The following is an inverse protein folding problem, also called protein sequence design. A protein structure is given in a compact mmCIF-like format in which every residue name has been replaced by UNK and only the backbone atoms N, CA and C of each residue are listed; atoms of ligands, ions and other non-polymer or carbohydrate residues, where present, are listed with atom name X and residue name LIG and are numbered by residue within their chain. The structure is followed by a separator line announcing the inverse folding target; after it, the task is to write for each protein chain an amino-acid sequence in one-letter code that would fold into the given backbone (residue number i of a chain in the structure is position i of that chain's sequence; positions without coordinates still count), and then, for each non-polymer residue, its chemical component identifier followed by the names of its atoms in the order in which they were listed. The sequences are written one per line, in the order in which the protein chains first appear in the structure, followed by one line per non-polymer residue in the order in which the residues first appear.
data_IF_572320711641
#
_entry.id   IF_572320711641
#
_cell.length_a   1.000
_cell.length_b   1.000
_cell.length_c   1.000
_cell.angle_alpha   90.00
_cell.angle_beta   90.00
_cell.angle_gamma   90.00
#
_symmetry.space_group_name_H-M   'P 1'
#
loop_
_entity.id
_entity.type
_entity.pdbx_description
1 polymer ?
#
# COMPACT_ATOMS: atom_id res chain seq x y z
N UNK A 1 12.81 -28.37 0.10
CA UNK A 1 13.79 -27.64 1.50
C UNK A 1 12.48 -26.87 2.15
N UNK A 2 12.26 -27.30 3.47
CA UNK A 2 11.43 -26.73 4.45
C UNK A 2 11.76 -25.59 4.54
N UNK A 3 10.55 -24.69 4.20
CA UNK A 3 10.62 -23.57 4.53
C UNK A 3 10.71 -23.04 5.94
N UNK A 4 11.65 -22.86 6.51
CA UNK A 4 11.48 -22.35 8.21
C UNK A 4 10.05 -21.19 8.24
N UNK A 5 9.08 -21.51 9.14
CA UNK A 5 7.63 -20.17 8.95
C UNK A 5 8.40 -19.14 9.96
N UNK A 6 7.59 -18.46 9.91
CA UNK A 6 7.62 -16.78 9.81
C UNK A 6 6.99 -16.37 10.84
N UNK A 7 7.31 -15.55 11.95
CA UNK A 7 6.58 -14.94 12.56
C UNK A 7 6.83 -13.49 12.75
N UNK A 8 5.67 -12.57 12.71
CA UNK A 8 5.47 -11.83 12.35
C UNK A 8 4.33 -11.06 13.51
N UNK A 9 4.93 -9.32 14.07
CA UNK A 9 4.19 -9.26 15.01
C UNK A 9 3.67 -7.91 14.39
N UNK A 10 2.52 -7.68 14.84
CA UNK A 10 1.75 -6.19 14.53
C UNK A 10 1.55 -5.58 16.21
N UNK A 11 2.37 -4.42 16.22
CA UNK A 11 2.47 -3.27 17.49
C UNK A 11 1.95 -2.03 17.27
N UNK A 12 1.37 -1.77 18.64
CA UNK A 12 0.75 -0.16 18.58
C UNK A 12 0.39 0.41 19.60
N UNK A 13 -0.44 0.99 19.79
CA UNK A 13 -1.63 2.25 20.50
C UNK A 13 -2.57 1.22 20.43
N UNK A 14 -3.84 1.52 21.18
CA UNK A 14 -5.53 1.23 21.10
C UNK A 14 -5.52 2.11 19.70
N UNK A 15 -6.49 1.75 19.00
CA UNK A 15 -7.34 2.95 18.08
C UNK A 15 -6.91 2.90 16.75
N UNK A 16 -5.63 1.99 16.86
CA UNK A 16 -4.43 2.43 15.72
C UNK A 16 -4.79 1.36 13.80
N UNK A 17 -5.95 0.66 14.39
CA UNK A 17 -6.41 -0.04 12.92
C UNK A 17 -5.35 -1.74 12.78
N UNK A 18 -4.87 -2.12 13.84
CA UNK A 18 -3.95 -3.42 13.50
C UNK A 18 -4.82 -4.53 13.33
N UNK A 19 -6.13 -4.52 14.17
CA UNK A 19 -7.40 -5.88 13.84
C UNK A 19 -7.75 -5.69 12.16
N UNK A 20 -7.64 -4.68 11.57
CA UNK A 20 -8.39 -4.57 10.42
C UNK A 20 -7.26 -4.68 9.24
N UNK A 21 -6.01 -4.46 9.51
CA UNK A 21 -4.90 -5.01 8.53
C UNK A 21 -4.31 -6.26 8.88
N UNK A 22 -4.51 -7.06 9.88
CA UNK A 22 -4.18 -7.82 10.35
C UNK A 22 -5.14 -8.80 9.48
N UNK A 23 -6.29 -8.74 9.33
CA UNK A 23 -7.42 -9.05 8.35
C UNK A 23 -7.36 -9.08 6.67
N UNK A 24 -6.58 -7.88 6.20
CA UNK A 24 -6.23 -7.43 4.95
C UNK A 24 -5.55 -8.36 4.71
N UNK A 25 -4.24 -8.32 5.44
CA UNK A 25 -3.00 -9.55 5.45
C UNK A 25 -3.21 -10.75 5.16
N UNK A 26 -3.72 -11.34 6.17
CA UNK A 26 -4.44 -12.65 6.27
C UNK A 26 -5.11 -13.43 5.06
N UNK A 27 -6.23 -12.32 4.67
CA UNK A 27 -6.97 -12.88 3.63
C UNK A 27 -5.77 -12.60 2.21
N UNK A 28 -5.06 -11.76 1.86
CA UNK A 28 -4.41 -12.09 0.85
C UNK A 28 -3.33 -12.89 0.67
N UNK A 29 -2.48 -13.06 2.48
CA UNK A 29 -1.71 -14.43 2.02
C UNK A 29 -2.44 -15.53 2.14
N UNK A 30 -3.86 -16.07 2.76
CA UNK A 30 -4.23 -16.81 1.75
C UNK A 30 -4.87 -17.39 1.00
N UNK A 31 -5.15 -16.50 0.01
CA UNK A 31 -5.23 -16.02 -1.53
C UNK A 31 -4.60 -16.58 -1.69
N UNK A 32 -2.97 -16.49 -1.96
CA UNK A 32 -1.62 -16.90 -2.46
C UNK A 32 -1.55 -18.19 -2.02
N UNK A 33 -1.98 -18.68 -1.11
CA UNK A 33 -1.87 -20.16 -0.87
C UNK A 33 -1.15 -20.71 0.58
N UNK A 34 -0.55 -19.61 1.18
CA UNK A 34 0.15 -20.02 2.15
C UNK A 34 -0.58 -20.44 3.56
N UNK A 35 0.14 -21.04 4.50
CA UNK A 35 -0.50 -21.70 5.41
C UNK A 35 -0.03 -20.67 6.29
N UNK A 36 -1.45 -20.02 7.41
CA UNK A 36 -0.94 -18.73 8.54
C UNK A 36 -1.83 -19.31 9.43
N UNK A 37 -1.28 -18.77 10.65
CA UNK A 37 -1.75 -18.77 11.65
C UNK A 37 -2.11 -17.47 12.33
N UNK A 38 -3.19 -16.54 12.61
CA UNK A 38 -3.02 -15.62 12.99
C UNK A 38 -3.68 -15.63 14.61
N UNK A 39 -2.88 -14.88 15.43
CA UNK A 39 -3.17 -15.18 17.04
C UNK A 39 -2.98 -13.51 17.61
N UNK A 40 -3.13 -13.67 19.00
CA UNK A 40 -3.18 -12.41 19.62
C UNK A 40 -2.32 -12.66 21.10
N UNK A 41 -2.33 -11.40 21.62
CA UNK A 41 -1.95 -11.27 23.09
C UNK A 41 -2.16 -10.52 24.18
N UNK A 42 -2.74 -10.40 25.21
CA UNK A 42 -2.66 -11.94 26.12
C UNK A 42 -3.47 -12.73 25.21
N UNK A 43 -3.64 -14.56 25.52
CA UNK A 43 -4.26 -14.83 24.72
C UNK A 43 -4.13 -15.92 23.88
N UNK A 44 -4.78 -16.19 22.64
CA UNK A 44 -4.51 -17.14 21.50
C UNK A 44 -5.46 -18.09 21.35
N UNK A 45 -5.69 -17.86 19.57
CA UNK A 45 -7.00 -18.87 19.34
C UNK A 45 -6.28 -20.32 19.42
N UNK A 46 -7.06 -21.00 20.43
CA UNK A 46 -6.27 -22.19 20.83
C UNK A 46 -6.08 -22.61 21.95
N UNK A 47 -5.70 -21.60 22.83
CA UNK A 47 -5.35 -21.66 23.64
C UNK A 47 -5.96 -21.43 25.10
N UNK A 48 -6.02 -22.23 25.46
CA UNK A 48 -7.22 -21.84 26.66
C UNK A 48 -7.03 -21.49 28.08
N UNK A 49 -5.84 -22.20 28.39
CA UNK A 49 -4.96 -21.85 29.44
C UNK A 49 -4.58 -19.93 29.35
N UNK A 50 -4.40 -19.67 28.03
CA UNK A 50 -3.84 -18.28 27.82
C UNK A 50 -5.22 -17.21 27.83
N UNK A 51 -5.90 -17.70 27.30
CA UNK A 51 -7.66 -17.02 27.05
C UNK A 51 -8.03 -16.72 28.46
N UNK A 52 -7.51 -17.89 29.90
CA UNK A 52 -8.53 -17.73 30.87
C UNK A 52 -7.68 -16.63 31.60
N UNK A 53 -6.46 -16.44 31.64
CA UNK A 53 -5.52 -15.45 31.93
C UNK A 53 -5.95 -13.72 31.32
N UNK A 54 -5.65 -14.06 30.25
CA UNK A 54 -7.08 -12.58 29.59
C UNK A 54 -7.92 -12.39 30.02
N UNK A 55 -8.73 -13.16 30.34
CA UNK A 55 -10.31 -12.94 31.12
C UNK A 55 -10.01 -12.53 32.56
N UNK A 56 -8.67 -12.58 33.27
CA UNK A 56 -8.54 -12.05 34.46
C UNK A 56 -7.84 -10.78 33.83
N UNK A 57 -7.04 -10.36 33.25
CA UNK A 57 -6.63 -8.75 33.29
C UNK A 57 -7.47 -7.92 32.44
N UNK A 58 -8.29 -8.62 31.17
CA UNK A 58 -9.38 -7.92 31.11
C UNK A 58 -10.29 -7.34 31.63
N UNK A 59 -10.65 -7.62 33.12
CA UNK A 59 -12.07 -8.01 34.11
C UNK A 59 -11.72 -6.48 34.44
N UNK A 60 -12.57 -5.53 34.29
CA UNK A 60 -13.15 -4.34 34.97
C UNK A 60 -12.88 -4.39 36.46
N UNK A 61 -13.59 -5.30 37.03
CA UNK A 61 -13.58 -5.41 38.50
C UNK A 61 -12.31 -5.49 39.25
N UNK A 62 -11.26 -6.51 38.48
CA UNK A 62 -9.64 -6.03 38.64
C UNK A 62 -9.23 -5.01 39.41
N UNK A 63 -9.65 -3.77 39.70
CA UNK A 63 -9.18 -2.69 39.92
C UNK A 63 -8.06 -2.83 40.95
N UNK A 64 -7.82 -3.39 42.26
CA UNK A 64 -7.22 -3.38 42.80
C UNK A 64 -6.06 -4.38 42.02
N UNK A 65 -5.63 -5.08 41.41
CA UNK A 65 -4.02 -5.51 40.61
C UNK A 65 -3.28 -5.16 41.00
N UNK A 66 -1.85 -5.03 41.55
CA UNK A 66 -0.50 -4.75 41.07
C UNK A 66 -0.24 -4.48 39.58
N UNK A 67 0.98 -3.72 39.30
CA UNK A 67 1.17 -3.55 38.11
C UNK A 67 2.39 -4.95 38.02
N UNK A 68 3.02 -5.07 38.78
CA UNK A 68 3.61 -6.28 39.03
C UNK A 68 2.99 -7.87 38.58
N UNK A 69 1.82 -7.72 39.49
CA UNK A 69 0.71 -8.70 38.76
C UNK A 69 0.55 -8.92 37.42
N UNK A 70 0.29 -7.90 37.22
CA UNK A 70 -0.25 -7.51 35.47
C UNK A 70 0.57 -7.86 34.36
N UNK A 71 1.99 -7.66 34.98
CA UNK A 71 3.26 -8.02 34.20
C UNK A 71 3.50 -9.62 34.16
N UNK A 72 3.21 -9.99 35.20
CA UNK A 72 3.59 -11.43 35.26
C UNK A 72 2.54 -12.27 35.09
N UNK A 73 1.47 -11.90 34.74
CA UNK A 73 0.03 -12.65 34.10
C UNK A 73 0.29 -12.40 32.47
N UNK A 74 0.75 -11.17 32.16
CA UNK A 74 0.73 -11.35 30.61
C UNK A 74 2.27 -12.09 30.60
N UNK A 75 3.13 -12.15 31.08
CA UNK A 75 4.07 -13.12 30.94
C UNK A 75 3.72 -14.46 31.01
N UNK A 76 3.04 -15.28 31.86
CA UNK A 76 2.66 -16.48 31.91
C UNK A 76 1.92 -16.52 30.55
N UNK A 77 0.61 -15.89 30.67
CA UNK A 77 -0.23 -15.79 29.32
C UNK A 77 1.03 -16.03 27.75
N UNK A 78 1.92 -15.39 28.10
CA UNK A 78 2.61 -15.37 26.83
C UNK A 78 3.60 -16.63 26.65
N UNK A 79 4.23 -16.89 27.48
CA UNK A 79 4.82 -18.61 28.45
C UNK A 79 4.32 -19.49 27.62
N UNK A 80 2.34 -19.97 27.46
CA UNK A 80 2.05 -21.44 27.55
C UNK A 80 1.41 -20.58 26.13
N UNK A 81 1.35 -19.57 25.69
CA UNK A 81 0.52 -19.34 24.16
C UNK A 81 2.20 -19.54 22.57
N UNK A 82 3.58 -19.02 23.42
CA UNK A 82 4.48 -19.35 22.37
C UNK A 82 4.60 -20.89 22.62
N UNK A 83 5.02 -21.35 23.53
CA UNK A 83 5.17 -23.17 23.59
C UNK A 83 4.69 -24.15 22.94
N UNK A 84 2.71 -23.66 23.12
CA UNK A 84 1.47 -24.63 22.84
C UNK A 84 1.30 -24.09 21.54
N UNK A 85 1.43 -22.89 20.95
CA UNK A 85 0.92 -22.44 19.56
C UNK A 85 1.62 -22.21 18.70
N UNK A 86 2.53 -21.10 19.19
CA UNK A 86 3.29 -20.12 18.26
C UNK A 86 4.46 -21.28 17.67
N UNK A 87 5.79 -21.26 18.37
CA UNK A 87 6.67 -22.34 18.22
C UNK A 87 6.54 -23.37 17.36
N UNK A 88 5.43 -24.34 17.60
CA UNK A 88 4.87 -25.40 17.10
C UNK A 88 4.14 -25.33 15.66
N UNK A 89 3.86 -23.51 15.25
CA UNK A 89 3.21 -23.46 13.80
C UNK A 89 4.47 -22.60 13.38
N UNK A 90 5.23 -22.17 13.54
CA UNK A 90 6.08 -21.71 13.08
C UNK A 90 7.59 -22.79 12.34
N UNK A 91 7.52 -24.11 13.69
CA UNK A 91 8.33 -25.32 13.05
C UNK A 91 8.16 -25.96 12.50
N UNK A 92 6.25 -25.72 11.84
CA UNK A 92 5.60 -26.76 10.64
C UNK A 92 5.86 -25.75 9.77
N UNK A 93 6.56 -24.83 9.57
CA UNK A 93 6.96 -23.67 8.65
C UNK A 93 5.49 -22.79 8.56
N UNK A 94 4.31 -22.24 9.01
CA UNK A 94 3.36 -21.34 9.07
C UNK A 94 3.90 -19.68 8.66
N UNK A 95 3.53 -19.48 8.78
CA UNK A 95 3.68 -17.45 8.46
C UNK A 95 2.64 -17.29 9.97
N UNK A 96 2.95 -16.92 11.03
CA UNK A 96 2.47 -16.46 12.26
C UNK A 96 2.03 -15.03 12.06
N UNK A 97 0.79 -14.46 12.36
CA UNK A 97 0.90 -13.32 12.61
C UNK A 97 0.32 -13.14 13.88
N UNK A 98 0.60 -12.51 15.02
CA UNK A 98 0.87 -12.20 16.03
C UNK A 98 -0.24 -10.67 16.28
N UNK A 99 -1.55 -10.16 17.03
CA UNK A 99 -1.40 -9.04 17.65
C UNK A 99 -0.81 -8.57 19.10
N UNK A 100 -0.05 -7.85 18.85
CA UNK A 100 0.88 -7.77 20.12
C UNK A 100 1.70 -8.61 20.33
N UNK A 101 2.87 -8.69 20.84
CA UNK A 101 3.85 -9.44 21.61
C UNK A 101 4.78 -8.85 22.97
N UNK A 102 6.32 -9.13 23.02
CA UNK A 102 6.90 -8.65 23.87
C UNK A 102 7.45 -7.41 24.10
N UNK A 103 7.30 -6.40 23.10
CA UNK A 103 7.38 -4.84 22.88
C UNK A 103 6.02 -4.26 23.29
N UNK A 104 4.72 -4.76 23.44
CA UNK A 104 4.16 -4.48 24.05
C UNK A 104 3.80 -4.44 25.95
N UNK A 105 5.01 -5.34 26.63
CA UNK A 105 5.44 -5.13 27.93
C UNK A 105 6.12 -4.03 28.01
N UNK A 106 7.33 -4.31 27.20
CA UNK A 106 7.88 -2.75 27.72
C UNK A 106 7.19 -1.30 27.37
N UNK A 107 6.80 -1.30 26.59
CA UNK A 107 5.86 -0.28 25.77
C UNK A 107 4.83 0.19 27.15
N UNK A 108 3.93 -1.01 28.15
CA UNK A 108 3.04 -0.53 28.57
C UNK A 108 3.51 -0.59 29.88
N UNK A 109 4.36 -1.78 30.81
CA UNK A 109 4.51 -2.37 32.20
C UNK A 109 6.24 -1.16 32.60
N UNK A 110 7.09 -0.98 31.68
CA UNK A 110 8.30 -0.24 32.10
C UNK A 110 8.02 0.99 31.73
N UNK A 111 7.94 1.72 30.29
CA UNK A 111 7.91 2.83 30.20
C UNK A 111 6.77 3.76 30.46
N UNK A 112 5.42 3.28 30.69
CA UNK A 112 4.56 3.58 31.15
C UNK A 112 4.04 3.91 32.52
N UNK A 113 4.08 2.57 32.88
CA UNK A 113 4.20 2.35 34.54
C UNK A 113 5.27 2.47 35.03
N UNK A 114 6.48 2.69 34.61
CA UNK A 114 7.57 3.13 35.12
C UNK A 114 8.54 1.56 36.36
N UNK A 115 7.90 0.00 35.92
CA UNK A 115 8.30 -0.92 36.36
C UNK A 115 9.00 -1.29 35.99
N UNK A 116 10.52 -1.38 36.91
CA UNK A 116 11.72 -1.81 37.43
C UNK A 116 12.26 -1.30 36.29
N UNK A 117 13.66 -1.50 35.83
CA UNK A 117 14.89 -0.99 34.97
C UNK A 117 14.77 -1.89 33.77
N UNK A 118 14.63 -1.01 32.35
CA UNK A 118 15.10 -1.78 30.88
C UNK A 118 15.55 -2.67 31.30
N UNK A 119 16.38 -3.12 31.36
CA UNK A 119 17.32 -4.45 31.68
C UNK A 119 16.52 -5.75 31.99
N UNK A 120 16.27 -5.79 33.02
CA UNK A 120 15.03 -6.19 34.21
C UNK A 120 13.81 -6.95 33.44
N UNK A 121 13.46 -6.19 32.78
CA UNK A 121 11.97 -6.07 31.90
C UNK A 121 12.59 -6.69 30.66
N UNK A 122 13.51 -6.80 29.96
CA UNK A 122 13.93 -7.32 28.71
C UNK A 122 14.09 -8.79 29.06
N UNK A 123 14.94 -9.06 30.41
CA UNK A 123 15.38 -10.20 31.19
C UNK A 123 14.31 -11.35 31.77
N UNK A 124 13.01 -10.57 31.59
CA UNK A 124 12.16 -11.33 32.18
C UNK A 124 11.56 -12.11 30.58
N UNK A 125 11.03 -11.31 30.05
CA UNK A 125 10.47 -11.11 28.80
C UNK A 125 10.88 -12.32 28.14
N UNK A 126 12.70 -12.73 27.86
CA UNK A 126 13.36 -13.70 27.09
C UNK A 126 13.45 -14.76 28.22
N UNK A 127 13.02 -14.94 29.53
CA UNK A 127 12.81 -15.93 29.89
C UNK A 127 11.83 -16.44 29.84
N UNK A 128 10.04 -15.71 30.02
CA UNK A 128 9.32 -16.24 29.41
C UNK A 128 8.93 -16.82 27.76
N UNK A 129 9.92 -16.51 27.21
CA UNK A 129 9.53 -17.27 25.91
C UNK A 129 10.96 -17.60 25.11
N UNK A 130 12.10 -17.55 25.33
CA UNK A 130 13.61 -18.30 25.30
C UNK A 130 13.79 -17.04 24.17
N UNK A 131 14.71 -17.43 23.40
CA UNK A 131 15.21 -16.48 22.51
C UNK A 131 14.61 -16.70 20.88
N UNK A 132 12.71 -16.33 21.25
CA UNK A 132 12.45 -16.40 20.31
C UNK A 132 11.64 -14.92 20.03
N UNK A 133 12.32 -14.65 18.97
CA UNK A 133 12.23 -13.11 18.50
C UNK A 133 11.27 -13.26 17.29
N UNK A 134 10.28 -12.09 17.15
CA UNK A 134 9.66 -11.82 15.63
C UNK A 134 10.63 -11.93 14.14
N UNK A 135 10.87 -12.13 13.62
CA UNK A 135 11.28 -12.17 12.16
C UNK A 135 11.05 -10.81 11.30
N UNK A 136 9.50 -9.93 11.83
CA UNK A 136 9.34 -8.85 11.92
C UNK A 136 8.46 -7.79 12.56
N UNK A 137 8.68 -6.89 13.28
CA UNK A 137 7.49 -5.73 13.92
C UNK A 137 7.27 -5.09 13.39
N UNK A 138 5.91 -4.79 13.18
CA UNK A 138 5.35 -3.37 12.38
C UNK A 138 4.54 -2.82 13.51
N UNK A 139 5.20 -1.61 13.51
CA UNK A 139 4.74 -0.94 14.69
C UNK A 139 3.56 0.28 13.83
N UNK A 140 2.40 0.30 14.21
CA UNK A 140 1.39 1.25 13.96
C UNK A 140 1.47 2.78 14.60
N UNK A 141 2.49 3.41 13.87
CA UNK A 141 2.19 4.69 14.77
C UNK A 141 0.91 5.74 13.94
N UNK A 142 0.54 6.43 15.28
CA UNK A 142 -0.45 7.84 15.23
C UNK A 142 -0.65 8.22 16.49
N UNK A 143 -0.80 9.87 16.20
CA UNK A 143 -1.04 10.57 17.74
C UNK A 143 -1.62 9.76 18.85
N UNK A 144 -1.72 9.78 19.77
CA UNK A 144 -2.72 9.00 20.77
C UNK A 144 -3.83 9.43 20.76
N UNK A 145 -4.38 11.29 20.35
CA UNK A 145 -5.17 11.70 20.52
C UNK A 145 -6.12 11.43 19.15
N UNK A 146 -5.70 11.84 18.29
CA UNK A 146 -6.41 10.92 16.80
C UNK A 146 -6.42 9.60 17.04
N UNK A 147 -6.04 8.37 17.69
CA UNK A 147 -6.43 7.11 18.12
C UNK A 147 -7.44 7.26 18.78
N UNK A 148 -7.37 7.69 19.74
CA UNK A 148 -8.69 7.91 21.46
C UNK A 148 -10.00 8.79 20.33
N UNK A 149 -10.07 9.61 19.49
CA UNK A 149 -10.93 10.23 18.75
C UNK A 149 -11.42 9.07 17.99
N UNK A 150 -10.56 8.18 17.09
CA UNK A 150 -11.55 7.27 16.23
C UNK A 150 -11.97 5.43 16.94
N UNK A 151 -11.49 5.54 18.44
CA UNK A 151 -12.31 4.54 19.36
C UNK A 151 -13.48 5.53 19.26
N UNK A 152 -13.41 6.92 20.43
CA UNK A 152 -14.79 7.10 20.07
C UNK A 152 -16.06 7.38 19.25
N UNK A 153 -15.52 8.07 17.57
CA UNK A 153 -16.35 7.50 16.78
C UNK A 153 -17.17 6.28 15.86
N UNK A 154 -16.47 5.32 16.56
CA UNK A 154 -16.44 3.86 16.21
C UNK A 154 -17.71 3.62 17.31
N UNK A 155 -17.69 4.13 18.74
CA UNK A 155 -18.61 3.21 19.46
C UNK A 155 -20.10 2.99 19.28
N UNK A 156 -20.32 3.43 18.15
CA UNK A 156 -21.52 3.08 17.25
C UNK A 156 -21.76 1.54 17.16
N UNK A 157 -20.59 0.31 17.63
CA UNK A 157 -20.71 -0.71 17.87
C UNK A 157 -20.26 -1.51 18.59
N UNK A 158 -21.04 -1.37 19.79
CA UNK A 158 -21.70 -2.32 20.93
C UNK A 158 -20.44 -3.21 21.75
N UNK A 159 -19.15 -2.79 21.19
CA UNK A 159 -18.03 -3.78 22.00
C UNK A 159 -16.79 -2.87 22.77
N UNK A 160 -16.45 -1.92 23.72
CA UNK A 160 -15.68 -1.10 24.60
C UNK A 160 -15.82 -0.76 25.14
N UNK A 161 -16.75 -0.60 26.00
CA UNK A 161 -17.15 -0.23 27.28
C UNK A 161 -16.95 -1.09 28.26
N UNK A 162 -15.59 -0.28 28.87
CA UNK A 162 -15.01 -0.89 30.30
C UNK A 162 -13.81 -1.71 30.39
N UNK A 163 -13.43 -1.65 29.38
CA UNK A 163 -11.58 -2.61 29.99
C UNK A 163 -11.05 -1.91 30.72
N UNK A 164 -10.35 -2.72 31.41
CA UNK A 164 -9.11 -2.12 32.48
C UNK A 164 -7.92 -1.37 32.10
N UNK A 165 -7.92 -1.06 30.86
CA UNK A 165 -6.72 -0.49 30.06
C UNK A 165 -7.54 0.75 29.24
N UNK A 166 -8.74 0.72 29.34
CA UNK A 166 -9.37 2.14 28.55
C UNK A 166 -9.07 3.39 29.04
N UNK A 167 -9.05 3.02 30.11
CA UNK A 167 -9.57 4.61 31.83
C UNK A 167 -7.87 4.82 31.86
N UNK A 168 -6.99 5.19 31.01
CA UNK A 168 -5.72 5.76 31.34
C UNK A 168 -6.12 6.65 30.53
N UNK A 169 -5.38 7.51 31.19
CA UNK A 169 -4.83 9.43 30.80
C UNK A 169 -4.02 9.62 29.12
N UNK A 170 -4.30 10.61 28.39
CA UNK A 170 -3.55 10.73 27.38
C UNK A 170 -2.13 10.81 27.58
N UNK A 171 -1.65 11.34 28.61
CA UNK A 171 -0.14 11.11 29.22
C UNK A 171 0.01 9.47 29.06
N UNK A 172 -0.77 9.14 29.50
CA UNK A 172 -0.27 6.93 29.38
C UNK A 172 0.15 7.22 28.03
N UNK A 173 -0.86 7.12 27.39
CA UNK A 173 -0.66 6.71 25.79
C UNK A 173 0.49 7.50 25.21
N UNK A 174 0.86 8.64 25.14
CA UNK A 174 1.76 9.16 24.74
C UNK A 174 3.21 8.76 25.21
N UNK A 175 2.84 7.82 26.82
CA UNK A 175 4.51 7.36 27.16
C UNK A 175 4.52 5.91 26.39
N UNK A 176 3.48 4.98 26.20
CA UNK A 176 2.98 3.87 25.68
C UNK A 176 4.02 4.19 24.00
N UNK A 177 3.04 4.93 23.48
CA UNK A 177 4.01 5.54 21.99
C UNK A 177 5.75 5.71 21.96
N UNK A 178 5.83 6.26 23.04
CA UNK A 178 7.17 6.80 22.69
C UNK A 178 8.15 6.00 23.49
N UNK A 179 7.47 4.60 24.30
CA UNK A 179 8.07 3.28 24.30
C UNK A 179 8.71 2.05 23.44
N UNK A 180 7.14 2.69 22.53
CA UNK A 180 7.49 1.53 21.35
C UNK A 180 8.77 2.60 20.17
N UNK A 181 8.37 3.58 20.12
CA UNK A 181 9.55 4.51 19.11
C UNK A 181 10.44 4.21 19.85
N UNK A 182 10.81 4.23 20.66
CA UNK A 182 12.33 3.73 21.46
C UNK A 182 12.85 2.52 21.23
N UNK A 183 11.81 1.24 21.28
CA UNK A 183 12.24 -0.29 20.60
C UNK A 183 12.71 -0.31 19.13
N UNK A 184 12.35 1.06 18.27
CA UNK A 184 12.70 0.93 16.75
C UNK A 184 14.07 1.19 16.68
N UNK A 185 15.08 1.73 17.59
CA UNK A 185 16.15 2.64 17.29
C UNK A 185 17.33 1.07 16.98
N UNK A 186 17.71 1.72 15.48
CA UNK A 186 18.73 0.41 15.78
C UNK A 186 18.04 -1.22 15.48
N UNK A 187 16.81 -1.13 14.97
CA UNK A 187 16.57 -2.53 14.64
C UNK A 187 15.97 -2.85 13.23
N UNK A 188 16.43 -3.72 12.78
CA UNK A 188 16.09 -3.44 10.86
C UNK A 188 14.82 -4.34 11.18
N UNK A 189 14.73 -5.34 11.99
CA UNK A 189 13.53 -6.27 11.91
C UNK A 189 12.44 -5.18 12.15
N UNK A 190 12.37 -4.23 12.24
CA UNK A 190 11.01 -3.07 13.02
C UNK A 190 10.97 -2.31 11.75
N UNK A 191 9.48 -2.27 11.46
CA UNK A 191 8.91 -1.15 10.24
C UNK A 191 7.94 -0.57 11.44
N UNK A 192 8.07 0.63 10.74
CA UNK A 192 7.01 1.92 11.29
C UNK A 192 6.12 2.14 10.13
N UNK A 193 4.72 1.95 10.47
CA UNK A 193 3.42 2.51 9.84
C UNK A 193 3.04 2.94 9.94
N UNK A 194 2.79 4.72 9.20
CA UNK A 194 2.20 5.48 9.46
C UNK A 194 0.26 4.94 9.82
N UNK A 195 -0.36 5.09 10.53
CA UNK A 195 -1.54 4.43 10.98
C UNK A 195 -2.34 5.91 10.65
N UNK A 196 -2.12 7.05 10.22
CA UNK A 196 -2.54 8.33 10.03
C UNK A 196 -3.60 7.92 8.68
N UNK A 197 -2.37 7.33 7.95
CA UNK A 197 -3.29 7.10 6.07
C UNK A 197 -4.66 6.35 6.02
N UNK A 198 -4.82 6.39 5.32
CA UNK A 198 -5.95 5.34 4.47
C UNK A 198 -5.77 3.56 4.77
N UNK A 199 -6.66 3.18 5.16
CA UNK A 199 -6.51 1.77 4.54
C UNK A 199 -5.89 0.92 3.91
N UNK A 200 -6.21 1.26 2.34
CA UNK A 200 -5.60 0.91 1.33
C UNK A 200 -3.75 1.25 1.23
N UNK A 201 -3.98 2.06 1.44
CA UNK A 201 -2.30 2.79 1.81
C UNK A 201 -1.47 1.71 2.82
N UNK A 202 -2.08 1.90 3.93
CA UNK A 202 -1.33 0.75 4.67
C UNK A 202 -1.30 -0.83 4.45
N UNK A 203 -2.21 -0.82 4.02
CA UNK A 203 -2.28 -2.23 3.67
C UNK A 203 -1.27 -2.53 2.14
N UNK A 204 -1.03 -1.64 1.90
CA UNK A 204 -0.11 -1.54 0.44
C UNK A 204 1.56 -1.54 1.05
N UNK A 205 1.66 -1.15 2.33
CA UNK A 205 3.34 -0.93 2.73
C UNK A 205 3.49 -2.25 3.59
N UNK A 206 2.34 -2.29 4.62
CA UNK A 206 2.54 -3.75 4.87
C UNK A 206 2.86 -5.26 4.24
N UNK A 207 2.31 -5.33 2.96
CA UNK A 207 2.24 -5.91 1.65
C UNK A 207 3.69 -5.73 1.29
N UNK A 208 4.15 -4.35 1.18
CA UNK A 208 6.11 -4.75 0.79
C UNK A 208 6.75 -5.03 1.89
N UNK A 209 6.64 -4.91 3.09
CA UNK A 209 7.37 -5.66 4.15
C UNK A 209 7.28 -6.64 4.36
N UNK A 210 6.32 -7.48 3.97
CA UNK A 210 6.05 -9.27 4.42
C UNK A 210 6.35 -9.65 3.37
N UNK A 211 5.94 -8.66 1.83
CA UNK A 211 6.52 -9.59 0.81
C UNK A 211 8.04 -9.64 0.46
N UNK A 212 9.21 -8.60 1.48
CA UNK A 212 10.11 -8.71 1.38
C UNK A 212 10.85 -9.80 2.14
N UNK A 213 10.33 -10.06 3.51
CA UNK A 213 10.18 -11.10 4.81
C UNK A 213 10.39 -12.47 4.10
N UNK A 214 8.84 -13.10 3.23
CA UNK A 214 9.08 -14.14 2.92
C UNK A 214 9.89 -14.14 1.85
N UNK A 215 10.17 -13.17 1.42
CA UNK A 215 11.39 -13.41 -0.01
C UNK A 215 10.48 -13.88 -1.17
N UNK A 216 9.16 -13.17 -1.36
CA UNK A 216 8.17 -12.89 -2.47
C UNK A 216 9.43 -11.83 -3.22
N UNK A 217 9.90 -12.47 -4.16
CA UNK A 217 10.70 -11.35 -5.27
C UNK A 217 9.75 -10.55 -5.58
N UNK A 218 10.28 -9.09 -5.82
CA UNK A 218 9.56 -7.95 -6.39
C UNK A 218 8.14 -8.75 -7.00
N UNK A 219 7.15 -8.46 -6.42
CA UNK A 219 5.86 -8.54 -5.88
C UNK A 219 5.36 -10.02 -7.00
N UNK A 220 6.11 -10.72 -7.87
CA UNK A 220 5.74 -11.24 -8.51
C UNK A 220 6.50 -12.61 -9.33
N UNK A 221 7.36 -12.34 -7.85
CA UNK A 221 7.80 -14.19 -7.59
C UNK A 221 7.06 -15.30 -7.71
N UNK A 222 5.53 -15.09 -7.41
CA UNK A 222 4.60 -16.19 -7.95
C UNK A 222 3.66 -16.23 -8.87
N UNK A 223 4.05 -15.54 -9.78
CA UNK A 223 4.02 -15.61 -11.14
C UNK A 223 4.70 -16.61 -11.50
N UNK A 224 4.09 -18.12 -12.08
CA UNK A 224 4.84 -19.14 -12.33
C UNK A 224 5.06 -19.05 -13.72
N UNK A 225 6.37 -18.73 -13.86
CA UNK A 225 7.48 -18.38 -14.83
C UNK A 225 8.76 -17.12 -14.96
N UNK A 226 9.72 -16.66 -14.24
CA UNK A 226 10.23 -15.63 -15.50
C UNK A 226 10.09 -16.26 -17.01
N UNK A 227 9.42 -15.34 -17.55
CA UNK A 227 9.55 -15.21 -19.13
C UNK A 227 11.16 -14.94 -19.19
N UNK A 228 12.28 -15.70 -19.37
CA UNK A 228 13.24 -15.69 -19.00
C UNK A 228 13.39 -15.02 -20.73
N UNK A 229 14.16 -13.99 -21.05
CA UNK A 229 14.14 -13.44 -22.35
C UNK A 229 14.75 -14.79 -23.31
N UNK A 230 14.93 -15.14 -24.29
CA UNK A 230 15.85 -15.99 -25.24
C UNK A 230 17.40 -15.10 -24.76
N UNK A 231 18.52 -15.97 -24.30
CA UNK A 231 19.71 -15.50 -23.84
C UNK A 231 20.32 -14.68 -25.10
N UNK A 232 19.66 -14.26 -26.54
CA UNK A 232 20.23 -13.34 -27.24
C UNK A 232 19.87 -11.68 -27.02
N UNK A 233 18.82 -11.13 -25.96
CA UNK A 233 18.42 -9.92 -25.70
C UNK A 233 18.88 -9.14 -24.74
N UNK A 234 19.63 -8.18 -25.68
CA UNK A 234 20.41 -7.08 -24.96
C UNK A 234 19.47 -5.89 -24.54
N UNK A 235 19.62 -5.33 -23.75
CA UNK A 235 18.74 -4.18 -23.61
C UNK A 235 17.15 -4.12 -23.76
N UNK A 236 16.57 -3.68 -22.26
CA UNK A 236 14.91 -3.89 -21.91
C UNK A 236 14.81 -1.93 -21.92
N UNK A 237 13.88 -1.58 -22.42
CA UNK A 237 13.50 0.02 -21.99
C UNK A 237 12.17 0.48 -21.62
N UNK A 238 11.83 1.43 -20.89
CA UNK A 238 10.60 1.78 -20.40
C UNK A 238 10.39 3.06 -20.85
N UNK A 239 9.07 3.11 -22.19
CA UNK A 239 9.04 4.59 -22.71
C UNK A 239 7.94 5.03 -22.46
N UNK A 240 7.57 6.16 -21.74
CA UNK A 240 6.16 6.90 -21.26
C UNK A 240 5.57 7.66 -22.28
N UNK A 241 4.59 7.65 -23.27
CA UNK A 241 3.90 9.05 -23.60
C UNK A 241 3.15 9.31 -23.10
N UNK A 242 2.94 10.73 -22.38
CA UNK A 242 2.26 10.84 -21.46
C UNK A 242 1.41 12.61 -22.04
N UNK A 243 0.41 13.17 -21.73
CA UNK A 243 -0.47 14.70 -22.07
C UNK A 243 -1.65 14.14 -21.82
N UNK A 244 -2.00 15.46 -22.05
CA UNK A 244 -3.50 16.13 -22.28
C UNK A 244 -4.37 14.93 -23.17
N UNK A 245 -5.99 14.90 -22.92
CA UNK A 245 -6.42 14.16 -23.54
C UNK A 245 -6.61 15.09 -25.17
N UNK A 246 -7.30 14.38 -26.08
CA UNK A 246 -6.48 14.90 -27.51
C UNK A 246 -5.22 14.79 -28.17
N UNK A 247 -4.39 14.96 -27.40
CA UNK A 247 -2.49 15.35 -27.68
C UNK A 247 -1.83 14.12 -28.64
N UNK A 248 -2.85 13.54 -28.93
CA UNK A 248 -2.30 11.97 -29.97
C UNK A 248 -1.51 10.47 -29.45
N UNK A 249 -1.74 10.66 -27.98
CA UNK A 249 -1.15 9.68 -27.47
C UNK A 249 -1.07 8.08 -27.80
N UNK A 250 -2.73 7.68 -28.42
CA UNK A 250 -2.53 6.44 -28.48
C UNK A 250 -2.42 6.19 -29.90
N UNK A 251 -2.38 7.36 -30.86
CA UNK A 251 -1.75 7.70 -31.97
C UNK A 251 -0.34 7.09 -31.90
N UNK A 252 0.82 8.24 -31.22
CA UNK A 252 1.70 7.89 -31.08
C UNK A 252 2.32 6.68 -30.51
N UNK A 253 1.46 5.84 -29.43
CA UNK A 253 1.88 4.30 -29.10
C UNK A 253 1.53 3.72 -30.41
N UNK A 254 0.62 3.18 -30.75
CA UNK A 254 0.80 2.66 -32.24
C UNK A 254 1.63 2.87 -33.35
N UNK A 255 2.11 4.18 -33.77
CA UNK A 255 2.78 4.31 -34.66
C UNK A 255 4.25 3.89 -33.98
N UNK A 256 4.93 4.00 -33.07
CA UNK A 256 6.10 3.33 -32.32
C UNK A 256 6.15 1.83 -32.43
N UNK A 257 4.88 1.08 -31.97
CA UNK A 257 4.81 -0.45 -32.37
C UNK A 257 4.64 -1.12 -33.59
N UNK A 258 4.39 -0.18 -34.63
CA UNK A 258 4.04 -0.47 -36.01
C UNK A 258 5.30 -0.41 -36.29
N UNK A 259 6.15 0.31 -35.90
CA UNK A 259 7.70 0.34 -36.19
C UNK A 259 8.35 -0.78 -35.93
N UNK A 260 8.02 -1.06 -34.74
CA UNK A 260 8.63 -2.55 -34.14
C UNK A 260 8.13 -3.66 -35.59
N UNK A 261 6.83 -3.59 -35.31
CA UNK A 261 6.26 -4.78 -36.42
C UNK A 261 7.08 -5.14 -38.42
N UNK A 262 7.37 -3.34 -38.21
CA UNK A 262 8.39 -3.56 -39.95
C UNK A 262 9.86 -3.89 -39.41
N UNK A 263 10.62 -3.86 -37.83
CA UNK A 263 11.22 -4.60 -37.59
C UNK A 263 11.67 -6.11 -36.93
N UNK A 264 10.13 -6.40 -37.58
CA UNK A 264 9.58 -8.37 -37.32
C UNK A 264 9.64 -8.30 -36.19
N UNK A 265 9.85 -7.87 -34.94
CA UNK A 265 9.55 -7.95 -33.76
C UNK A 265 8.02 -8.18 -33.50
N UNK A 266 8.26 -9.01 -32.43
CA UNK A 266 6.14 -9.56 -31.74
C UNK A 266 5.85 -8.36 -30.69
N UNK A 267 4.74 -8.06 -31.04
CA UNK A 267 4.02 -6.85 -30.25
C UNK A 267 2.66 -7.49 -29.60
N UNK A 268 2.48 -7.10 -28.19
CA UNK A 268 1.43 -7.63 -27.69
C UNK A 268 0.94 -5.73 -26.97
N UNK A 269 -0.29 -5.54 -27.64
CA UNK A 269 -1.13 -4.34 -26.76
C UNK A 269 -2.00 -4.65 -25.59
N UNK A 270 -2.20 -3.96 -24.65
CA UNK A 270 -2.91 -4.09 -23.70
C UNK A 270 -3.73 -2.51 -23.35
N UNK A 271 -4.99 -2.87 -22.65
CA UNK A 271 -5.71 -1.65 -22.15
C UNK A 271 -6.48 -2.57 -20.79
N UNK A 272 -7.12 -1.41 -20.33
CA UNK A 272 -7.46 -1.91 -18.98
C UNK A 272 -8.88 -2.18 -19.03
N UNK A 273 -9.56 -3.11 -18.38
CA UNK A 273 -11.25 -3.24 -18.28
C UNK A 273 -12.38 -2.26 -18.19
N UNK A 274 -11.86 -1.05 -17.32
CA UNK A 274 -12.08 0.11 -16.71
C UNK A 274 -12.51 0.79 -18.10
N UNK A 275 -11.65 0.89 -19.56
CA UNK A 275 -11.95 1.65 -20.85
C UNK A 275 -13.56 0.81 -21.58
N UNK A 276 -14.22 0.54 -21.19
CA UNK A 276 -15.66 0.22 -22.35
C UNK A 276 -16.03 1.22 -23.26
N UNK A 277 -15.14 2.12 -23.74
CA UNK A 277 -15.83 3.11 -24.31
C UNK A 277 -16.27 2.51 -25.91
N UNK A 278 -16.16 1.54 -26.07
CA UNK A 278 -16.13 0.67 -27.12
C UNK A 278 -16.65 -1.07 -26.69
N UNK A 279 -17.56 -0.84 -26.67
CA UNK A 279 -18.43 -2.63 -26.58
C UNK A 279 -17.69 -3.87 -26.06
N UNK A 280 -18.53 -4.53 -25.33
CA UNK A 280 -17.72 -5.51 -24.43
C UNK A 280 -17.84 -7.26 -24.72
N UNK A 281 -18.02 -7.04 -26.28
CA UNK A 281 -17.29 -8.41 -26.88
C UNK A 281 -16.82 -8.39 -28.32
N UNK A 282 -15.87 -7.56 -28.84
CA UNK A 282 -15.40 -7.01 -30.13
C UNK A 282 -15.51 -5.77 -30.55
N UNK A 283 -14.92 -4.56 -30.15
CA UNK A 283 -15.03 -3.66 -30.95
C UNK A 283 -13.43 -3.65 -31.34
N UNK A 284 -13.26 -3.74 -32.88
CA UNK A 284 -12.45 -3.15 -33.68
C UNK A 284 -13.13 -1.80 -34.06
N UNK A 285 -12.42 -1.05 -33.61
CA UNK A 285 -12.26 0.23 -33.73
C UNK A 285 -12.23 0.66 -35.19
N UNK A 286 -12.98 1.41 -36.18
CA UNK A 286 -13.25 1.26 -37.42
C UNK A 286 -11.99 2.18 -38.58
N UNK A 287 -10.98 2.39 -37.83
CA UNK A 287 -9.94 3.19 -39.24
C UNK A 287 -8.92 2.42 -39.66
N UNK A 288 -8.74 1.99 -40.76
CA UNK A 288 -8.29 1.45 -41.53
C UNK A 288 -6.43 0.97 -40.74
N UNK A 289 -5.99 1.03 -39.69
CA UNK A 289 -4.67 0.96 -39.07
C UNK A 289 -4.52 0.73 -37.61
N UNK A 290 -5.36 -0.48 -37.13
CA UNK A 290 -5.79 -0.88 -36.47
C UNK A 290 -4.99 -2.18 -36.06
N UNK A 291 -4.33 -1.97 -34.96
CA UNK A 291 -3.69 -3.11 -34.13
C UNK A 291 -4.81 -3.88 -32.84
N UNK A 292 -4.49 -5.19 -33.07
CA UNK A 292 -5.45 -6.14 -31.63
C UNK A 292 -4.52 -5.40 -30.48
N UNK A 293 -5.57 -5.19 -29.74
CA UNK A 293 -5.18 -4.93 -27.83
C UNK A 293 -6.08 -6.37 -27.55
N UNK A 294 -5.63 -6.43 -26.37
CA UNK A 294 -5.51 -7.14 -25.14
C UNK A 294 -6.09 -6.58 -24.04
N UNK A 295 -7.76 -6.94 -23.96
CA UNK A 295 -8.14 -6.10 -22.37
C UNK A 295 -7.88 -6.91 -21.12
N UNK A 296 -7.45 -6.22 -20.14
CA UNK A 296 -6.95 -7.14 -18.93
C UNK A 296 -7.43 -5.93 -17.85
N UNK A 297 -8.09 -6.80 -16.52
CA UNK A 297 -8.62 -6.92 -15.24
C UNK A 297 -7.36 -5.68 -14.65
N UNK A 298 -6.68 -6.41 -14.14
CA UNK A 298 -5.17 -5.89 -13.53
C UNK A 298 -3.88 -5.95 -13.86
N UNK A 299 -2.82 -4.47 -13.78
CA UNK A 299 -1.73 -4.81 -14.62
C UNK A 299 -0.95 -6.00 -14.21
N UNK A 300 -1.51 -7.15 -13.52
CA UNK A 300 -0.62 -8.48 -13.37
C UNK A 300 -0.77 -9.67 -14.22
N UNK A 301 -2.22 -9.39 -15.03
CA UNK A 301 -2.47 -10.33 -15.79
C UNK A 301 -1.65 -10.19 -17.41
N UNK A 302 -1.03 -8.85 -17.60
CA UNK A 302 -0.15 -8.78 -18.39
C UNK A 302 0.94 -9.77 -18.65
N UNK A 303 1.21 -10.40 -18.21
CA UNK A 303 2.38 -11.47 -18.07
C UNK A 303 1.87 -12.97 -18.24
N UNK A 304 0.28 -13.15 -18.66
CA UNK A 304 -0.87 -14.62 -18.90
C UNK A 304 -0.60 -14.40 -20.34
N UNK A 305 -0.30 -12.72 -21.32
CA UNK A 305 0.03 -12.69 -22.53
C UNK A 305 1.16 -13.21 -22.99
N UNK A 306 2.10 -12.85 -22.33
CA UNK A 306 3.42 -12.47 -22.66
C UNK A 306 4.04 -13.81 -23.16
N UNK A 307 4.96 -14.76 -23.81
CA UNK A 307 5.37 -15.29 -24.16
C UNK A 307 7.02 -15.47 -24.38
N UNK A 308 8.08 -16.26 -24.38
CA UNK A 308 9.49 -16.09 -25.32
C UNK A 308 9.45 -14.92 -26.77
N UNK A 309 8.83 -15.31 -27.89
CA UNK A 309 8.28 -14.86 -28.86
C UNK A 309 8.18 -13.56 -28.65
N UNK A 310 7.25 -12.42 -27.52
CA UNK A 310 7.18 -11.39 -27.27
C UNK A 310 8.62 -10.40 -27.12
N UNK A 311 8.63 -9.55 -28.06
CA UNK A 311 9.40 -8.39 -27.85
C UNK A 311 9.29 -7.16 -27.24
N UNK A 312 8.09 -6.64 -27.84
CA UNK A 312 7.58 -5.71 -27.38
C UNK A 312 6.39 -5.45 -26.48
N UNK A 313 5.59 -4.77 -25.45
CA UNK A 313 5.06 -4.13 -24.80
C UNK A 313 4.32 -3.01 -25.32
N UNK A 314 2.94 -2.77 -25.59
CA UNK A 314 2.04 -1.42 -25.65
C UNK A 314 1.32 -1.46 -24.51
N UNK A 315 1.22 -0.65 -23.65
CA UNK A 315 -0.15 -0.30 -22.68
C UNK A 315 -0.98 0.63 -22.80
N UNK A 316 -2.03 1.11 -23.56
CA UNK A 316 -2.45 2.06 -23.34
C UNK A 316 -3.35 2.71 -22.18
N UNK A 317 -3.98 3.75 -22.26
CA UNK A 317 -4.82 4.10 -20.80
C UNK A 317 -4.48 3.86 -19.81
N UNK A 318 -2.60 3.97 -19.36
CA UNK A 318 -2.13 3.51 -18.34
C UNK A 318 -2.59 4.37 -17.17
N UNK A 319 -3.22 5.20 -16.69
CA UNK A 319 -4.04 5.98 -15.96
C UNK A 319 -4.99 5.10 -15.17
N UNK A 320 -5.60 4.26 -15.58
CA UNK A 320 -6.67 3.42 -15.45
C UNK A 320 -6.29 1.92 -15.03
N UNK A 321 -4.74 1.70 -15.03
CA UNK A 321 -4.16 0.67 -13.96
C UNK A 321 -4.17 1.04 -12.79
N UNK A 322 -4.31 -0.44 -11.96
CA UNK A 322 -3.27 -0.30 -10.94
C UNK A 322 -2.11 0.43 -10.36
N UNK A 323 -1.78 0.67 -8.92
CA UNK A 323 -0.35 1.10 -8.86
C UNK A 323 0.48 -0.05 -9.00
N UNK A 324 -0.08 -1.27 -9.07
CA UNK A 324 1.75 -2.10 -9.65
C UNK A 324 1.95 -2.15 -11.09
N UNK A 325 1.45 -0.93 -11.90
CA UNK A 325 1.76 -1.21 -13.16
C UNK A 325 3.24 -0.24 -13.30
N UNK A 326 3.46 0.27 -12.72
CA UNK A 326 5.52 1.00 -12.48
C UNK A 326 6.25 -0.15 -12.29
N UNK A 327 6.05 -1.15 -11.39
CA UNK A 327 6.56 -1.94 -11.01
C UNK A 327 6.97 -3.22 -11.87
N UNK A 328 5.69 -3.66 -12.76
CA UNK A 328 5.66 -4.37 -13.85
C UNK A 328 6.32 -4.12 -14.76
N UNK A 329 5.92 -2.72 -15.38
CA UNK A 329 6.95 -2.12 -16.14
C UNK A 329 8.68 -2.33 -16.53
N UNK A 330 8.89 -1.50 -14.88
CA UNK A 330 9.91 -1.90 -14.67
C UNK A 330 11.34 -3.21 -14.69
N UNK A 331 9.90 -4.09 -14.04
CA UNK A 331 10.67 -5.42 -14.42
C UNK A 331 10.52 -6.24 -15.79
N UNK A 332 9.58 -5.52 -16.40
CA UNK A 332 9.98 -6.19 -17.68
C UNK A 332 10.57 -5.62 -18.37
N UNK A 333 11.02 -4.18 -18.72
CA UNK A 333 12.15 -3.68 -18.76
C UNK A 333 13.50 -4.27 -18.60
N UNK A 334 13.91 -4.57 -16.91
CA UNK A 334 14.82 -5.08 -17.01
C UNK A 334 14.97 -6.76 -17.00
N UNK A 335 14.00 -7.32 -17.64
CA UNK A 335 13.57 -8.48 -18.66
C UNK A 335 14.24 -8.43 -19.66
N UNK A 336 14.44 -7.60 -20.03
CA UNK A 336 14.49 -7.15 -21.98
C UNK A 336 13.70 -6.51 -22.64
N UNK A 337 12.70 -6.73 -22.45
CA UNK A 337 11.60 -5.97 -22.93
C UNK A 337 11.71 -4.72 -23.72
N UNK A 338 10.76 -4.35 -24.25
CA UNK A 338 11.05 -2.86 -24.98
C UNK A 338 9.53 -2.91 -24.24
N UNK A 339 8.93 -1.83 -23.47
CA UNK A 339 7.50 -1.43 -23.54
C UNK A 339 7.33 -0.17 -23.58
N UNK A 340 6.02 0.32 -23.82
CA UNK A 340 5.80 1.18 -24.30
C UNK A 340 4.64 1.80 -23.48
N UNK A 341 4.37 2.85 -23.11
CA UNK A 341 3.68 2.91 -21.91
C UNK A 341 2.42 4.43 -22.59
N UNK A 342 1.33 4.20 -22.78
CA UNK A 342 0.30 5.79 -23.06
C UNK A 342 -0.56 6.01 -21.96
N UNK A 343 -1.00 7.16 -21.37
CA UNK A 343 -1.55 7.94 -20.53
C UNK A 343 -1.86 9.45 -20.38
N UNK A 344 -2.61 9.52 -19.68
CA UNK A 344 -3.02 10.90 -18.75
C UNK A 344 -2.19 10.98 -17.98
N UNK A 345 -1.32 12.12 -18.26
CA UNK A 345 -0.13 12.45 -16.74
C UNK A 345 -1.24 13.08 -15.65
N UNK A 346 -2.42 14.03 -15.89
CA UNK A 346 -3.33 14.81 -14.72
C UNK A 346 -4.71 14.18 -14.79
N UNK A 347 -5.14 14.48 -14.21
CA UNK A 347 -6.61 14.52 -13.91
C UNK A 347 -7.41 15.90 -14.76
N UNK A 348 -8.68 16.11 -14.99
CA UNK A 348 -9.39 17.44 -15.07
C UNK A 348 -9.01 18.17 -14.17
N UNK A 349 -8.93 18.33 -12.95
CA UNK A 349 -8.12 19.42 -12.20
C UNK A 349 -7.12 18.89 -11.91
N UNK A 350 -6.49 19.11 -12.70
CA UNK A 350 -4.49 19.34 -12.84
C UNK A 350 -3.64 18.63 -11.63
N UNK A 351 -4.48 17.53 -11.24
CA UNK A 351 -3.88 16.20 -10.05
C UNK A 351 -2.97 15.57 -10.43
N UNK A 352 -1.61 14.67 -10.82
CA UNK A 352 -1.34 13.93 -11.11
C UNK A 352 -2.05 12.53 -11.09
N UNK A 353 -2.23 11.77 -12.12
CA UNK A 353 -3.22 10.67 -12.50
C UNK A 353 -2.38 9.41 -12.41
N UNK A 354 -2.83 8.43 -11.44
CA UNK A 354 -2.91 6.90 -11.58
C UNK A 354 -1.31 6.60 -11.22
N UNK A 355 -0.98 5.65 -11.71
CA UNK A 355 0.40 4.66 -12.13
C UNK A 355 1.36 6.12 -12.30
N UNK A 356 0.98 7.02 -13.42
CA UNK A 356 1.74 7.54 -14.43
C UNK A 356 3.21 8.22 -14.11
N UNK A 357 2.65 9.12 -12.88
CA UNK A 357 4.11 9.83 -12.26
C UNK A 357 5.06 8.95 -12.13
N UNK A 358 4.80 7.76 -11.15
CA UNK A 358 5.95 6.58 -10.99
C UNK A 358 6.72 6.11 -12.47
N UNK A 359 5.77 5.99 -12.87
CA UNK A 359 6.33 5.73 -14.85
C UNK A 359 6.79 6.74 -15.25
N UNK A 360 6.58 7.77 -15.23
CA UNK A 360 7.51 8.94 -15.23
C UNK A 360 9.18 9.09 -14.81
N UNK A 361 8.80 9.06 -13.69
CA UNK A 361 10.38 8.78 -12.56
C UNK A 361 11.23 7.69 -13.54
N UNK A 362 10.52 6.27 -13.65
CA UNK A 362 11.31 5.43 -13.57
C UNK A 362 11.48 4.83 -15.05
N UNK A 363 11.31 5.88 -16.32
CA UNK A 363 11.20 5.50 -17.31
C UNK A 363 12.56 6.41 -18.07
N UNK A 364 13.66 5.41 -19.29
CA UNK A 364 14.18 6.10 -19.96
C UNK A 364 14.60 6.99 -20.61
N UNK A 365 12.79 7.18 -21.33
CA UNK A 365 12.41 8.40 -22.28
C UNK A 365 11.05 8.57 -21.81
N UNK A 366 10.68 9.68 -21.94
CA UNK A 366 9.49 10.43 -21.62
C UNK A 366 9.06 11.32 -22.86
N UNK A 367 8.20 11.50 -23.55
CA UNK A 367 7.50 12.11 -24.82
C UNK A 367 5.38 12.41 -24.32
N UNK A 368 6.13 14.13 -23.96
CA UNK A 368 4.60 15.22 -23.39
C UNK A 368 4.36 15.30 -24.31
N UNK A 369 3.22 15.37 -24.75
CA UNK A 369 2.35 15.56 -26.04
C UNK A 369 1.33 16.66 -25.93
N UNK A 370 1.51 17.86 -26.13
CA UNK A 370 0.15 18.90 -26.15
C UNK A 370 -0.98 18.65 -27.35
N UNK A 371 -2.04 18.98 -26.92
CA UNK A 371 -3.21 19.22 -27.50
C UNK A 371 -3.53 20.74 -28.11
N UNK A 372 -4.33 21.01 -28.53
CA UNK A 372 -4.44 23.16 -29.49
C UNK A 372 -6.12 22.57 -27.91
N UNK A 373 -5.51 24.19 -27.64
CA UNK A 373 -5.60 24.79 -26.63
C UNK A 373 -7.82 25.04 -26.92
N UNK A 374 -8.74 24.53 -26.65
CA UNK A 374 -10.21 24.86 -27.29
C UNK A 374 -10.41 26.83 -27.92
N UNK A 375 -9.92 27.17 -26.42
CA UNK A 375 -9.67 28.35 -25.97
C UNK A 375 -9.49 29.57 -27.14
N UNK A 376 -8.25 29.24 -27.03
CA UNK A 376 -6.90 30.51 -27.74
C UNK A 376 -6.03 29.84 -28.67
N UNK A 377 -6.32 28.56 -28.83
CA UNK A 377 -5.50 27.88 -29.83
C UNK A 377 -4.06 27.43 -29.29
N UNK A 378 -3.53 27.91 -28.53
CA UNK A 378 -2.12 27.85 -27.70
C UNK A 378 -2.05 26.38 -27.40
N UNK A 379 -0.68 25.51 -27.27
CA UNK A 379 -0.53 24.29 -26.56
C UNK A 379 -1.11 24.12 -25.71
N UNK A 380 -1.65 22.81 -24.97
CA UNK A 380 -2.89 22.49 -24.20
C UNK A 380 -2.34 21.23 -23.57
N UNK A 381 -1.76 21.19 -21.81
CA UNK A 381 -1.40 20.45 -21.27
C UNK A 381 -2.51 19.86 -20.00
N UNK A 382 -3.72 20.59 -20.24
CA UNK A 382 -4.57 20.19 -19.12
C UNK A 382 -6.15 20.02 -19.74
N UNK A 383 -6.32 18.99 -18.84
CA UNK A 383 -7.84 18.68 -19.03
C UNK A 383 -8.79 19.41 -18.25
N UNK A 384 -10.21 19.62 -18.76
CA UNK A 384 -11.47 20.49 -17.83
C UNK A 384 -12.56 19.76 -18.38
N UNK A 385 -13.09 19.05 -17.31
CA UNK A 385 -14.29 18.74 -17.61
C UNK A 385 -15.68 19.80 -17.79
N UNK A 386 -16.48 19.92 -18.57
CA UNK A 386 -17.61 21.10 -18.96
C UNK A 386 -18.94 20.23 -18.69
N UNK A 387 -18.57 19.81 -17.12
CA UNK A 387 -19.86 19.64 -16.23
C UNK A 387 -19.27 19.67 -15.14
N UNK A 388 -20.18 19.92 -14.24
CA UNK A 388 -20.12 20.27 -12.74
C UNK A 388 -20.48 18.99 -11.63
N UNK A 389 -20.38 18.05 -12.10
CA UNK A 389 -20.50 16.33 -12.01
C UNK A 389 -19.25 16.22 -11.29
N UNK A 390 -19.02 16.20 -9.93
CA UNK A 390 -17.85 15.73 -8.82
C UNK A 390 -17.41 14.21 -8.39
N UNK A 391 -18.01 13.21 -9.56
CA UNK A 391 -17.39 12.58 -9.70
C UNK A 391 -16.24 12.26 -10.35
N UNK A 392 -14.75 11.90 -9.10
CA UNK A 392 -13.80 11.47 -9.83
C UNK A 392 -13.64 10.60 -11.16
N UNK A 393 -14.20 9.47 -11.46
CA UNK A 393 -13.92 8.50 -12.22
C UNK A 393 -15.11 8.62 -12.93
N UNK A 394 -15.21 9.97 -14.09
CA UNK A 394 -16.34 10.04 -14.79
C UNK A 394 -15.29 9.79 -16.11
N UNK A 395 -15.81 8.09 -16.81
CA UNK A 395 -15.41 7.80 -18.07
C UNK A 395 -16.28 8.82 -18.86
N UNK A 396 -15.71 10.38 -18.71
CA UNK A 396 -16.71 10.52 -20.30
C UNK A 396 -16.43 10.77 -21.55
N UNK A 397 -17.37 10.65 -22.24
CA UNK A 397 -17.17 10.70 -23.81
C UNK A 397 -16.19 11.71 -24.13
N UNK A 398 -15.73 11.72 -24.81
CA UNK A 398 -14.87 12.91 -26.20
C UNK A 398 -16.07 14.42 -25.84
N UNK A 399 -16.90 13.98 -25.98
CA UNK A 399 -17.65 15.57 -25.23
C UNK A 399 -17.60 16.41 -24.68
N UNK A 400 -16.98 15.92 -23.03
CA UNK A 400 -17.34 16.16 -21.77
C UNK A 400 -15.70 16.81 -20.98
N UNK A 401 -14.73 16.48 -22.26
CA UNK A 401 -13.65 17.24 -21.51
C UNK A 401 -13.28 18.00 -22.65
N UNK A 402 -12.42 19.42 -22.04
CA UNK A 402 -11.79 20.46 -22.98
C UNK A 402 -10.36 20.18 -22.95
N UNK A 403 -9.52 20.40 -23.68
CA UNK A 403 -7.79 20.50 -23.61
C UNK A 403 -8.12 22.16 -23.27
N UNK A 404 -7.28 22.57 -22.24
CA UNK A 404 -6.34 23.66 -22.10
C UNK A 404 -5.63 24.33 -21.98
N UNK A 405 -4.66 25.34 -22.60
CA UNK A 405 -3.55 25.60 -21.92
C UNK A 405 -3.64 26.58 -20.57
N UNK A 406 -2.72 26.68 -20.41
CA UNK A 406 -2.30 26.78 -18.35
C UNK A 406 -3.35 28.18 -18.07
N UNK A 407 -3.37 29.11 -19.00
CA UNK A 407 -3.63 30.10 -18.39
C UNK A 407 -5.22 30.37 -18.65
N UNK A 408 -5.64 29.71 -19.51
CA UNK A 408 -7.48 29.33 -20.25
C UNK A 408 -7.60 28.40 -19.10
N UNK A 409 -6.90 27.65 -18.41
CA UNK A 409 -7.26 26.57 -17.05
C UNK A 409 -7.20 27.42 -15.76
N UNK A 410 -6.64 28.49 -15.78
CA UNK A 410 -6.56 29.63 -14.44
C UNK A 410 -7.70 30.47 -14.55
N UNK A 411 -7.67 30.79 -15.17
CA UNK A 411 -8.96 31.82 -15.58
C UNK A 411 -10.36 31.29 -15.62
N UNK A 412 -10.57 30.08 -15.26
CA UNK A 412 -11.69 29.38 -15.01
C UNK A 412 -12.04 29.94 -13.46
N UNK A 413 -12.63 30.55 -13.14
CA UNK A 413 -13.45 31.12 -11.59
C UNK A 413 -14.22 29.29 -11.59
N UNK A 414 -13.16 28.36 -10.74
CA UNK A 414 -13.39 27.89 -10.02
C UNK A 414 -14.24 28.11 -8.67
N UNK A 415 -15.34 28.21 -8.30
CA UNK A 415 -15.99 28.53 -6.99
C UNK A 415 -15.62 27.77 -5.94
N UNK A 416 -14.60 27.16 -5.86
CA UNK A 416 -14.05 25.97 -5.04
C UNK A 416 -12.39 25.99 -4.67
N UNK A 417 -11.41 26.76 -5.61
CA UNK A 417 -10.38 27.27 -5.25
C UNK A 417 -10.02 28.04 -4.32
N UNK A 418 -9.63 27.69 -3.21
CA UNK A 418 -9.06 28.91 -2.20
C UNK A 418 -7.74 28.76 -2.38
N UNK A 419 -7.61 30.27 -2.77
CA UNK A 419 -6.40 31.11 -3.10
C UNK A 419 -5.80 30.82 -2.37
N UNK A 420 -4.01 30.29 -2.16
CA UNK A 420 -3.03 30.54 -1.48
C UNK A 420 -3.03 32.26 -1.88
N UNK A 421 -3.30 33.02 -0.67
CA UNK A 421 -2.77 34.44 -0.22
C UNK A 421 -1.17 34.19 0.14
N UNK A 422 -0.60 34.51 -0.56
CA UNK A 422 0.99 34.90 -0.22
C UNK A 422 0.82 35.62 1.38
N UNK A 423 0.53 35.61 2.16
CA UNK A 423 0.86 36.38 3.51
C UNK A 423 2.20 36.92 3.32
N UNK A 424 2.78 37.54 2.72
CA UNK A 424 3.71 38.83 2.88
C UNK A 424 3.64 39.95 3.68
N UNK A 425 3.68 39.66 5.07
CA UNK A 425 3.47 41.06 6.37
C UNK A 425 4.30 42.13 5.62
N UNK A 426 4.39 42.71 4.64
CA UNK A 426 4.90 44.13 4.83
C UNK A 426 4.84 45.00 6.56
N UNK A 427 5.71 44.65 6.87
CA UNK A 427 5.87 45.55 8.73
C UNK A 427 6.49 46.70 8.00
N UNK A 428 5.53 47.82 7.78
CA UNK A 428 5.97 49.12 7.85
C UNK A 428 6.13 49.56 9.57
N UNK A 429 7.64 50.00 9.60
CA UNK A 429 8.30 51.16 10.59
C UNK A 429 7.86 52.13 10.12
N UNK A 430 6.84 53.63 10.85
CA UNK A 430 7.13 54.66 10.45
C UNK A 430 7.85 55.18 11.85
N UNK A 431 8.77 55.79 11.42
CA UNK A 431 9.30 56.69 12.25
C UNK A 431 8.33 57.93 12.33
#
# INVERSE_FOLDING_TARGET
MTSHGKFIVFEGGEGTGKTTQIKVLEKKLTEKGFDILVTREPGGTGCPIAEEIRAILKNPAHKAMTAETELFLFLASRAQHVRQIIQPAINEGKIVICDRYQASTLAYQHYARGLFDLETVKNINCFATGDFDPDLTLLFDIDPEVALNRIIQNQDRGALADDRFDNEKLDFHRKVRQGFLNQTQNNDTWKIINAAQPIDDISLEIWRHVGTLLQLGTPFSHLDAPILPPASRTGGSLEVICGSMFAGKTEELIRRLKRSLIAQKKVKLFKPSLDTRFSATHVVSHDKNQMESIIINRAEDIFKHLNTATDVIGIDEAQFFDDQLPQICDHLANTGFKVIVAGLDTTFDSRPFGPIPELLALAESVTKLGAICSRCGTDAVRNRRKTDVQETIGIGGAGEYEPLCRQCFNQVEDTNYVSVTNNTNETTTQD
#
